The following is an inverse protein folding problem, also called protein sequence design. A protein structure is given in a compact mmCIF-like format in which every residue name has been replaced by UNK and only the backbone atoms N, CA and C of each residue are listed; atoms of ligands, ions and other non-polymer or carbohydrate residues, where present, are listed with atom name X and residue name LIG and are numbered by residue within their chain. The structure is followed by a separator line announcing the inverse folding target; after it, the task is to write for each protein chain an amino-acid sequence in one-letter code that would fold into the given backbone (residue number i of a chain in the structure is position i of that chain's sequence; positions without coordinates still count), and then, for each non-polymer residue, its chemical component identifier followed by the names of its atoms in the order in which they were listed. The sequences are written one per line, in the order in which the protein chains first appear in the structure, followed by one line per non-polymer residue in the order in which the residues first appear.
data_IF_150374361672
#
_entry.id   IF_150374361672
#
_cell.length_a   1.000
_cell.length_b   1.000
_cell.length_c   1.000
_cell.angle_alpha   90.00
_cell.angle_beta   90.00
_cell.angle_gamma   90.00
#
_symmetry.space_group_name_H-M   'P 1'
#
loop_
_entity.id
_entity.type
_entity.pdbx_description
1 polymer ?
#
# COMPACT_ATOMS: atom_id res chain seq x y z
N UNK A 1 -27.02 -7.49 2.28
CA UNK A 1 -27.24 -8.21 3.38
C UNK A 1 -25.90 -8.89 3.22
N UNK A 2 -25.77 -9.86 2.35
CA UNK A 2 -24.35 -10.63 2.01
C UNK A 2 -23.57 -9.63 1.20
N UNK A 3 -24.27 -9.11 0.33
CA UNK A 3 -22.99 -8.31 -0.88
C UNK A 3 -22.34 -7.69 0.13
N UNK A 4 -22.30 -6.80 0.79
CA UNK A 4 -22.00 -5.92 1.76
C UNK A 4 -20.42 -6.54 2.49
N UNK A 5 -20.92 -7.59 3.07
CA UNK A 5 -19.91 -8.62 3.34
C UNK A 5 -19.02 -9.12 2.69
N UNK A 6 -19.22 -9.62 1.60
CA UNK A 6 -17.91 -9.89 0.67
C UNK A 6 -17.56 -8.54 -0.32
N UNK A 7 -18.29 -7.33 -0.37
CA UNK A 7 -17.38 -6.31 -0.67
C UNK A 7 -15.82 -6.00 0.00
N UNK A 8 -16.52 -6.19 1.27
CA UNK A 8 -15.65 -6.38 2.61
C UNK A 8 -14.53 -6.98 2.08
N UNK A 9 -14.89 -7.78 2.30
CA UNK A 9 -13.69 -9.25 2.12
C UNK A 9 -12.70 -8.93 0.62
N UNK A 10 -13.25 -8.82 -0.34
CA UNK A 10 -12.52 -8.43 -1.38
C UNK A 10 -11.76 -7.07 -1.00
N UNK A 11 -11.86 -6.12 -0.15
CA UNK A 11 -11.14 -5.30 -0.40
C UNK A 11 -10.48 -4.85 0.79
N UNK A 12 -10.11 -6.07 1.98
CA UNK A 12 -9.54 -6.03 3.23
C UNK A 12 -8.19 -5.80 2.81
N UNK A 13 -7.99 -5.04 4.10
CA UNK A 13 -6.38 -4.32 4.16
C UNK A 13 -5.61 -5.61 4.96
N UNK A 14 -4.54 -6.08 4.87
CA UNK A 14 -3.88 -7.00 5.77
C UNK A 14 -2.31 -6.54 5.89
N UNK A 15 -2.00 -6.48 7.54
CA UNK A 15 -0.84 -5.75 7.54
C UNK A 15 0.37 -6.54 7.02
N UNK A 16 1.47 -6.02 6.55
CA UNK A 16 2.68 -6.61 6.18
C UNK A 16 3.72 -5.86 6.49
N UNK A 17 5.24 -6.12 5.82
CA UNK A 17 6.14 -5.56 6.29
C UNK A 17 6.67 -5.59 4.88
N UNK A 18 6.98 -4.62 4.08
CA UNK A 18 7.88 -4.53 2.58
C UNK A 18 8.19 -3.32 3.00
N UNK A 19 9.29 -3.45 1.32
CA UNK A 19 10.10 -2.41 1.48
C UNK A 19 9.96 -1.80 0.46
N UNK A 20 9.50 -0.77 -0.11
CA UNK A 20 8.90 -0.13 -1.05
C UNK A 20 9.46 1.09 -1.70
N UNK A 21 10.33 1.15 -2.62
CA UNK A 21 10.92 1.96 -3.37
C UNK A 21 9.82 3.08 -3.81
N UNK A 22 10.23 4.41 -4.34
CA UNK A 22 8.87 5.05 -4.82
C UNK A 22 9.93 6.40 -5.46
N UNK A 23 9.29 6.82 -6.23
CA UNK A 23 9.37 8.20 -6.64
C UNK A 23 8.34 9.07 -6.73
N UNK A 24 8.26 10.50 -7.18
CA UNK A 24 7.55 11.64 -7.39
C UNK A 24 8.28 12.89 -7.54
N UNK A 25 7.67 13.30 -8.20
CA UNK A 25 8.94 14.53 -8.82
C UNK A 25 10.16 14.94 -8.66
N UNK A 26 10.25 13.83 -8.93
CA UNK A 26 12.44 13.66 -8.78
C UNK A 26 12.48 13.63 -7.36
N UNK A 27 11.87 13.04 -6.44
CA UNK A 27 12.20 12.47 -5.17
C UNK A 27 12.24 11.27 -5.26
N UNK A 28 13.15 10.77 -4.68
CA UNK A 28 13.57 9.19 -4.72
C UNK A 28 13.53 8.26 -3.19
N UNK A 29 12.55 7.96 -2.59
CA UNK A 29 12.48 7.65 -1.27
C UNK A 29 12.55 5.89 -1.10
N UNK A 30 12.87 5.48 0.24
CA UNK A 30 12.85 3.86 0.27
C UNK A 30 12.49 3.95 1.71
N UNK A 31 10.85 3.48 1.93
CA UNK A 31 10.46 3.36 3.08
C UNK A 31 9.57 2.15 3.21
N UNK A 32 9.07 2.09 4.34
CA UNK A 32 8.25 0.65 4.65
C UNK A 32 6.72 0.72 4.27
N UNK A 33 5.70 0.19 3.75
CA UNK A 33 4.94 -0.18 4.09
C UNK A 33 4.17 -1.09 4.74
N UNK A 34 3.32 -1.21 5.28
CA UNK A 34 2.73 -1.91 6.89
C UNK A 34 1.23 -2.15 6.21
N UNK A 35 0.99 -1.79 5.87
CA UNK A 35 -0.52 -2.72 5.32
C UNK A 35 -0.70 -2.85 3.28
N UNK A 36 -1.42 -3.59 3.09
CA UNK A 36 -1.72 -4.33 1.37
C UNK A 36 -3.01 -4.43 1.31
N UNK A 37 -3.67 -3.98 0.22
CA UNK A 37 -5.05 -4.64 -0.11
C UNK A 37 -4.62 -5.06 -1.59
N UNK A 38 -5.49 -5.15 -2.36
CA UNK A 38 -5.27 -5.16 -4.04
C UNK A 38 -5.77 -3.96 -4.32
N UNK A 39 -6.31 -3.04 -4.03
CA UNK A 39 -6.55 -1.51 -4.03
C UNK A 39 -5.10 -0.84 -4.09
N UNK A 40 -4.71 -0.92 -3.29
CA UNK A 40 -3.29 -0.46 -2.45
C UNK A 40 -2.81 -1.05 -1.38
N UNK A 41 -1.47 0.34 -0.95
CA UNK A 41 -0.58 0.12 0.21
C UNK A 41 -0.69 1.48 1.26
N UNK A 42 -0.56 0.93 2.14
CA UNK A 42 -0.35 2.27 3.00
C UNK A 42 1.51 2.19 3.24
N UNK A 43 2.25 3.25 2.50
CA UNK A 43 3.73 3.69 2.86
C UNK A 43 3.54 4.74 4.15
N UNK A 44 4.45 3.83 4.96
CA UNK A 44 5.14 5.05 6.21
C UNK A 44 5.88 6.07 6.19
N UNK A 45 5.64 7.08 5.98
CA UNK A 45 6.62 8.13 5.83
C UNK A 45 6.75 9.28 6.62
N UNK A 46 7.33 10.30 7.49
CA UNK A 46 7.65 11.61 7.45
C UNK A 46 7.43 12.62 6.82
N UNK A 47 7.45 12.42 5.71
CA UNK A 47 7.22 13.20 4.55
C UNK A 47 6.51 12.80 3.33
N UNK A 48 4.46 12.55 3.94
CA UNK A 48 4.18 12.40 2.50
C UNK A 48 3.54 13.22 1.60
N UNK A 49 3.55 12.53 0.30
CA UNK A 49 2.78 13.57 -0.74
C UNK A 49 1.72 13.78 -0.51
N UNK A 50 1.30 14.87 -1.23
CA UNK A 50 -0.05 15.13 -1.06
C UNK A 50 -1.25 14.46 -2.25
N UNK A 51 -2.53 14.60 -1.42
CA UNK A 51 -3.39 13.79 -2.40
C UNK A 51 -3.57 14.06 -3.93
N UNK A 52 -3.51 13.48 -4.67
CA UNK A 52 -3.24 13.42 -6.05
C UNK A 52 -2.04 13.08 -6.82
N UNK A 53 -0.76 13.51 -5.72
CA UNK A 53 0.25 13.15 -6.68
C UNK A 53 0.62 11.89 -7.10
N UNK A 54 1.24 11.41 -8.36
CA UNK A 54 1.13 10.32 -9.08
C UNK A 54 2.89 10.01 -8.52
N UNK A 55 2.80 8.51 -8.20
CA UNK A 55 4.09 7.73 -7.70
C UNK A 55 4.30 6.64 -8.06
N UNK A 56 5.34 6.56 -8.49
CA UNK A 56 6.10 5.46 -9.11
C UNK A 56 6.71 4.28 -8.02
N UNK A 57 5.79 3.06 -7.93
CA UNK A 57 6.06 2.19 -7.13
C UNK A 57 7.23 0.96 -7.34
N UNK A 58 7.28 0.63 -6.81
CA UNK A 58 8.34 -1.05 -6.79
C UNK A 58 8.71 -1.40 -5.53
N UNK A 59 7.69 -2.70 -4.86
CA UNK A 59 8.44 -3.41 -4.36
C UNK A 59 8.13 -4.76 -4.54
N UNK A 60 8.84 -5.73 -3.64
CA UNK A 60 8.80 -7.09 -3.62
C UNK A 60 7.40 -7.87 -3.00
N UNK A 61 7.16 -9.18 -3.18
CA UNK A 61 5.92 -9.03 -1.97
C UNK A 61 6.85 -10.46 -1.31
N UNK A 62 6.52 -10.75 -0.23
CA UNK A 62 7.48 -11.47 0.46
C UNK A 62 6.92 -12.89 0.17
N UNK A 63 7.23 -14.08 0.76
CA UNK A 63 7.55 -15.22 0.13
C UNK A 63 7.71 -15.94 -1.00
N UNK A 64 6.86 -15.12 -2.05
CA UNK A 64 7.00 -14.82 -3.66
C UNK A 64 8.30 -14.53 -4.10
N UNK A 65 9.30 -13.51 -3.71
CA UNK A 65 10.01 -12.86 -4.22
C UNK A 65 9.78 -11.86 -5.54
N UNK A 66 7.99 -12.15 -5.81
CA UNK A 66 7.62 -10.99 -7.08
C UNK A 66 7.65 -9.66 -6.67
N UNK A 67 8.44 -9.41 -8.02
CA UNK A 67 8.84 -7.47 -7.48
C UNK A 67 7.65 -7.10 -8.25
N UNK A 68 7.00 -5.94 -8.03
CA UNK A 68 5.60 -5.39 -9.07
C UNK A 68 6.29 -4.09 -8.72
N UNK A 69 5.80 -3.78 -9.79
CA UNK A 69 6.45 -2.00 -10.55
C UNK A 69 5.04 -1.41 -11.26
N UNK A 70 4.08 -0.67 -10.38
CA UNK A 70 3.28 -0.09 -10.44
C UNK A 70 3.09 1.27 -10.30
N UNK A 71 2.48 2.28 -11.30
CA UNK A 71 1.82 3.47 -10.56
C UNK A 71 0.83 4.02 -9.62
N UNK A 72 0.97 4.63 -8.36
CA UNK A 72 0.36 4.85 -7.61
C UNK A 72 -0.08 5.88 -7.85
N UNK A 73 -1.22 6.25 -7.09
CA UNK A 73 -2.03 7.70 -6.66
C UNK A 73 -2.18 8.19 -5.09
N UNK A 74 -1.58 8.94 -4.75
CA UNK A 74 -1.40 9.36 -3.00
C UNK A 74 -3.12 9.54 -2.81
N UNK A 75 -4.13 8.93 -2.12
CA UNK A 75 -5.23 9.20 -1.88
C UNK A 75 -5.40 9.96 -0.59
N UNK A 76 -4.65 9.79 -0.05
CA UNK A 76 -4.92 10.96 1.65
C UNK A 76 -3.79 10.15 2.02
N UNK A 77 -3.53 11.44 2.80
CA UNK A 77 -2.19 11.46 3.89
C UNK A 77 -2.01 11.55 5.03
N UNK A 78 -1.03 11.42 6.22
CA UNK A 78 -1.27 11.65 7.20
C UNK A 78 0.29 12.35 7.62
N UNK A 79 0.27 13.55 7.77
CA UNK A 79 1.48 14.62 7.77
C UNK A 79 2.44 13.94 9.45
N UNK A 80 2.98 14.19 9.65
CA UNK A 80 4.04 13.97 10.78
C UNK A 80 3.40 15.11 12.00
N UNK A 81 2.96 14.63 13.00
CA UNK A 81 2.70 14.96 13.99
C UNK A 81 3.83 15.72 15.17
N UNK A 82 4.15 17.00 15.74
CA UNK A 82 4.69 17.37 16.61
C UNK A 82 5.17 16.10 18.27
N UNK A 83 3.92 15.52 18.59
CA UNK A 83 3.76 14.62 19.25
C UNK A 83 3.37 13.27 18.75
N UNK A 84 4.10 12.39 19.83
CA UNK A 84 3.43 11.03 18.80
C UNK A 84 2.35 10.40 19.46
N UNK A 85 1.29 9.75 18.92
CA UNK A 85 0.03 9.53 19.85
C UNK A 85 0.10 7.70 18.94
N UNK A 86 -0.41 7.25 19.92
CA UNK A 86 -0.90 6.41 19.72
C UNK A 86 -2.02 5.99 19.04
N UNK A 87 -1.74 5.12 17.86
CA UNK A 87 -2.49 4.38 16.46
C UNK A 87 -2.26 5.39 15.56
N UNK A 88 -1.35 6.55 15.62
CA UNK A 88 -1.10 7.77 14.60
C UNK A 88 0.23 7.00 13.74
N UNK A 89 0.02 7.22 12.88
CA UNK A 89 1.13 6.33 12.22
C UNK A 89 1.06 7.86 11.17
N UNK A 90 2.61 8.39 10.63
CA UNK A 90 2.60 9.58 9.60
C UNK A 90 2.64 8.90 8.33
N UNK A 91 2.23 8.55 7.16
CA UNK A 91 2.19 8.12 5.67
C UNK A 91 1.28 8.49 5.15
N UNK A 92 1.17 7.75 3.87
CA UNK A 92 0.30 8.37 2.99
C UNK A 92 -0.61 6.41 2.20
N UNK A 93 -1.71 6.82 2.20
CA UNK A 93 -2.37 5.49 1.42
C UNK A 93 -2.07 6.05 -0.26
N UNK A 94 -1.93 5.07 -0.92
CA UNK A 94 -1.56 4.89 -1.80
C UNK A 94 -2.36 4.07 -2.91
N UNK A 95 -3.16 4.45 -3.82
CA UNK A 95 -4.19 3.45 -4.24
C UNK A 95 -3.41 3.14 -6.03
N UNK A 96 -3.30 1.71 -6.27
CA UNK A 96 -2.49 1.19 -7.54
C UNK A 96 -3.68 2.02 -8.61
N UNK A 97 -2.75 2.35 -9.69
CA UNK A 97 -2.83 2.47 -10.98
C UNK A 97 -3.21 1.56 -12.32
N UNK A 98 -3.80 0.98 -12.88
CA UNK A 98 -3.26 -0.14 -13.56
C UNK A 98 -2.79 -1.49 -13.30
N UNK A 99 -2.83 -1.77 -12.35
CA UNK A 99 -1.89 -2.61 -11.75
C UNK A 99 -2.24 -3.75 -12.89
N UNK A 100 -1.72 -4.69 -13.16
CA UNK A 100 -1.55 -5.82 -14.00
C UNK A 100 -2.65 -6.70 -13.42
N UNK A 101 -2.91 -7.39 -14.11
CA UNK A 101 -3.58 -9.02 -13.20
C UNK A 101 -3.11 -9.73 -12.59
N UNK A 102 -2.06 -10.10 -13.27
CA UNK A 102 -1.10 -11.16 -12.69
C UNK A 102 -0.32 -10.56 -11.40
N UNK A 103 -0.56 -9.59 -11.35
CA UNK A 103 0.23 -8.79 -10.21
C UNK A 103 -0.76 -8.78 -9.01
N UNK A 104 -2.05 -8.36 -9.28
CA UNK A 104 -3.31 -8.48 -8.41
C UNK A 104 -3.24 -9.89 -7.82
N UNK A 105 -3.42 -10.90 -8.88
CA UNK A 105 -3.57 -12.06 -8.29
C UNK A 105 -2.29 -12.11 -7.26
N UNK A 106 -1.35 -12.40 -7.45
CA UNK A 106 -0.30 -12.37 -6.76
C UNK A 106 -0.34 -11.57 -5.08
N UNK A 107 -0.92 -10.81 -5.49
CA UNK A 107 -1.37 -9.77 -4.11
C UNK A 107 -2.38 -10.06 -3.18
N UNK A 108 -3.44 -10.96 -3.78
CA UNK A 108 -4.89 -11.66 -3.43
C UNK A 108 -3.98 -12.72 -3.26
N UNK A 109 -2.87 -13.74 -3.64
CA UNK A 109 -2.59 -14.63 -2.88
C UNK A 109 -1.97 -14.29 -1.43
N UNK A 110 -1.21 -13.64 -1.63
CA UNK A 110 -0.43 -12.60 -0.66
C UNK A 110 -1.94 -12.74 0.73
N UNK A 111 -2.85 -11.90 0.24
CA UNK A 111 -3.55 -11.43 1.52
C UNK A 111 -4.38 -12.81 2.22
N UNK A 112 -4.74 -14.00 1.23
CA UNK A 112 -5.31 -15.27 1.63
C UNK A 112 -5.07 -15.86 2.88
N UNK A 113 -3.19 -16.01 1.79
CA UNK A 113 -2.24 -16.63 3.35
C UNK A 113 -2.38 -15.87 4.32
N UNK A 114 -2.31 -14.26 4.47
CA UNK A 114 -2.08 -13.88 5.93
C UNK A 114 -3.42 -13.91 6.46
N UNK A 115 -4.76 -13.36 5.82
CA UNK A 115 -5.94 -13.36 6.58
C UNK A 115 -6.68 -14.45 6.76
N UNK A 116 -5.77 -16.00 6.33
CA UNK A 116 -6.48 -17.18 6.65
C UNK A 116 -5.91 -17.54 8.49
N UNK A 117 -4.93 -17.13 8.54
CA UNK A 117 -3.47 -17.50 10.01
C UNK A 117 -4.42 -16.34 11.16
#
# INVERSE_FOLDING_TARGET
MSEGKREKRLTQRVPVKLKVDWKAEGTFLYENATNISEHGIFVETNDPMDPGTMIDLQFTLPESNKQIAVLGEVTWANPLRPRKEANYNPGMGIRFVNLKEIDKETILSLIKRIAVL
#
